data_IF_134450620729
#
_entry.id   IF_134450620729
#
_cell.length_a   1.000
_cell.length_b   1.000
_cell.length_c   1.000
_cell.angle_alpha   90.00
_cell.angle_beta   90.00
_cell.angle_gamma   90.00
#
_symmetry.space_group_name_H-M   'P 1'
#
loop_
_entity.id
_entity.type
_entity.pdbx_description
1 polymer ?
#
# COMPACT_ATOMS: atom_id res chain seq x y z
N UNK A 1 5.05 11.27 11.97
CA UNK A 1 4.58 9.93 12.29
C UNK A 1 4.24 9.66 10.69
N UNK A 2 3.19 10.21 9.82
CA UNK A 2 2.82 9.99 8.47
C UNK A 2 3.96 9.79 7.54
N UNK A 3 5.28 10.12 7.90
CA UNK A 3 6.32 10.24 6.69
C UNK A 3 7.51 9.39 7.40
N UNK A 4 7.28 8.91 8.56
CA UNK A 4 7.83 7.73 8.57
C UNK A 4 7.95 6.30 8.41
N UNK A 5 9.50 5.63 7.76
CA UNK A 5 9.41 4.57 7.24
C UNK A 5 10.46 3.76 7.64
N UNK A 6 10.45 2.03 7.80
CA UNK A 6 11.49 1.60 8.54
C UNK A 6 11.88 0.74 7.75
N UNK A 7 12.80 0.29 6.94
CA UNK A 7 13.26 0.16 5.51
C UNK A 7 13.96 -1.07 5.41
N UNK A 8 14.53 -1.24 7.20
CA UNK A 8 15.94 -1.80 7.47
C UNK A 8 15.37 -3.46 7.36
N UNK A 9 14.17 -4.26 7.63
CA UNK A 9 14.35 -5.68 7.37
C UNK A 9 14.31 -5.93 5.81
N UNK A 10 13.35 -4.93 5.35
CA UNK A 10 12.80 -4.92 3.87
C UNK A 10 14.46 -5.04 2.96
N UNK A 11 14.63 -4.16 3.08
CA UNK A 11 16.29 -3.77 2.48
C UNK A 11 17.43 -5.08 2.43
N UNK A 12 17.31 -5.57 3.81
CA UNK A 12 17.81 -6.97 4.26
C UNK A 12 17.62 -7.77 3.08
N UNK A 13 16.04 -8.25 2.97
CA UNK A 13 15.36 -9.49 2.26
C UNK A 13 15.84 -8.89 1.17
N UNK A 14 15.94 -7.83 0.36
CA UNK A 14 15.99 -7.24 -0.97
C UNK A 14 17.45 -8.06 -1.43
N UNK A 15 18.42 -7.43 -0.30
CA UNK A 15 19.35 -7.57 -0.97
C UNK A 15 19.85 -9.15 -0.80
N UNK A 16 19.61 -9.51 0.11
CA UNK A 16 19.28 -11.29 0.45
C UNK A 16 19.15 -12.02 -0.73
N UNK A 17 17.88 -11.12 -1.80
CA UNK A 17 17.34 -12.10 -2.94
C UNK A 17 17.98 -11.50 -4.21
N UNK A 18 19.32 -10.18 -3.90
CA UNK A 18 20.00 -9.63 -5.43
C UNK A 18 20.90 -10.58 -5.08
N UNK A 19 21.79 -11.02 -3.70
CA UNK A 19 22.50 -11.55 -3.67
C UNK A 19 22.33 -13.51 -4.28
N UNK A 20 21.45 -13.91 -4.00
CA UNK A 20 21.61 -15.14 -4.42
C UNK A 20 20.76 -15.38 -5.61
N UNK A 21 20.61 -14.49 -6.48
CA UNK A 21 19.57 -15.09 -7.62
C UNK A 21 18.20 -14.90 -7.56
N UNK A 22 17.92 -14.51 -6.77
CA UNK A 22 16.32 -14.97 -5.94
C UNK A 22 15.41 -13.54 -6.43
N UNK A 23 14.37 -13.96 -7.14
CA UNK A 23 12.96 -12.81 -7.44
C UNK A 23 12.38 -12.09 -6.00
N UNK A 24 12.42 -10.87 -5.82
CA UNK A 24 11.57 -10.75 -4.70
C UNK A 24 10.74 -9.68 -5.08
N UNK A 25 9.25 -10.83 -4.37
CA UNK A 25 7.65 -9.84 -4.86
C UNK A 25 7.17 -9.25 -3.57
N UNK A 26 7.22 -7.58 -3.71
CA UNK A 26 6.85 -7.21 -2.73
C UNK A 26 4.78 -7.06 -2.48
N UNK A 27 5.14 -7.72 -0.71
CA UNK A 27 3.50 -7.63 -0.42
C UNK A 27 3.64 -6.72 0.78
N UNK A 28 2.65 -5.94 1.24
CA UNK A 28 1.40 -5.22 0.01
C UNK A 28 1.66 -3.63 -0.04
N UNK A 29 1.43 -2.98 -1.11
CA UNK A 29 1.02 -1.75 -0.79
C UNK A 29 -0.34 -1.31 0.03
N UNK A 30 -1.37 -1.87 -0.44
CA UNK A 30 -2.99 -1.23 -0.08
C UNK A 30 -2.93 -2.80 1.18
N UNK A 31 -3.25 -2.31 2.49
CA UNK A 31 -4.08 -3.96 3.03
C UNK A 31 -4.52 -3.35 4.13
N UNK A 32 -5.56 -3.08 4.66
CA UNK A 32 -6.51 -2.86 5.99
C UNK A 32 -6.02 -3.04 7.11
N UNK A 33 -5.32 -4.16 7.21
CA UNK A 33 -5.01 -5.11 8.25
C UNK A 33 -3.70 -4.24 8.67
N UNK A 34 -2.86 -3.49 7.99
CA UNK A 34 -0.97 -3.64 7.78
C UNK A 34 -0.85 -2.08 8.09
N UNK A 35 -1.43 -1.28 7.32
CA UNK A 35 -1.24 -0.03 7.29
C UNK A 35 -2.31 0.76 8.90
N UNK A 36 -1.33 1.97 9.06
CA UNK A 36 -1.74 2.33 10.77
C UNK A 36 -3.28 3.04 10.11
N UNK A 37 -4.04 3.43 11.47
CA UNK A 37 -5.40 3.56 11.63
C UNK A 37 -5.25 4.95 10.98
N UNK A 38 -4.28 5.75 11.33
CA UNK A 38 -3.71 7.36 11.08
C UNK A 38 -3.81 7.53 9.35
N UNK A 39 -3.94 6.24 8.66
CA UNK A 39 -3.90 6.57 6.97
C UNK A 39 -5.34 7.09 7.04
N UNK A 40 -6.13 6.31 6.99
CA UNK A 40 -7.86 6.87 6.53
C UNK A 40 -8.56 7.67 7.69
N UNK A 41 -7.96 8.03 8.60
CA UNK A 41 -8.79 8.82 9.80
C UNK A 41 -8.13 10.07 10.02
N UNK A 42 -8.46 11.03 10.79
CA UNK A 42 -7.70 12.49 10.83
C UNK A 42 -7.34 12.12 12.31
N UNK A 43 -6.87 13.31 12.69
CA UNK A 43 -6.65 13.54 14.48
C UNK A 43 -7.57 13.47 15.25
N UNK A 44 -8.85 13.66 14.71
CA UNK A 44 -9.95 13.32 15.48
C UNK A 44 -10.75 11.83 15.31
N UNK A 45 -10.39 10.94 14.42
CA UNK A 45 -10.64 9.56 14.72
C UNK A 45 -11.94 9.65 13.36
N UNK A 46 -12.34 10.36 12.78
CA UNK A 46 -12.99 10.73 11.83
C UNK A 46 -11.85 10.06 10.26
N UNK A 47 -13.06 10.14 9.35
CA UNK A 47 -12.90 9.59 8.11
C UNK A 47 -12.11 10.93 7.61
N UNK A 48 -10.69 10.24 6.72
CA UNK A 48 -10.60 11.41 5.56
C UNK A 48 -11.13 11.78 4.77
N UNK A 49 -10.85 12.86 3.74
CA UNK A 49 -11.38 13.09 2.64
C UNK A 49 -10.99 12.09 1.80
N UNK A 50 -11.59 11.67 0.52
CA UNK A 50 -11.30 11.21 -0.73
C UNK A 50 -10.09 11.56 -1.17
N UNK A 51 -10.11 12.90 -1.15
CA UNK A 51 -8.93 13.97 -1.79
C UNK A 51 -7.55 13.87 -0.89
N UNK A 52 -7.87 13.54 0.35
CA UNK A 52 -6.50 13.18 1.25
C UNK A 52 -6.36 12.11 1.34
N UNK A 53 -7.01 10.92 0.87
CA UNK A 53 -6.68 9.56 1.24
C UNK A 53 -6.26 9.59 -0.22
N UNK A 54 -6.28 9.97 -1.28
CA UNK A 54 -6.15 9.71 -2.48
C UNK A 54 -4.25 9.93 -2.47
N UNK A 55 -4.27 10.98 -1.90
CA UNK A 55 -2.82 12.01 -1.45
C UNK A 55 -2.07 10.79 -0.81
N UNK A 56 -2.39 10.60 0.58
CA UNK A 56 -1.45 9.32 1.20
C UNK A 56 -1.17 8.59 0.59
N UNK A 57 -2.20 7.83 -0.29
CA UNK A 57 -2.12 6.18 -1.06
C UNK A 57 -1.37 6.85 -2.37
N UNK A 58 -0.78 8.23 -2.64
CA UNK A 58 -0.19 8.34 -3.91
C UNK A 58 1.45 8.16 -3.25
N UNK A 59 1.14 9.55 -2.23
CA UNK A 59 2.67 9.27 -1.35
C UNK A 59 3.17 7.81 -1.03
N UNK A 60 2.67 7.14 -0.37
CA UNK A 60 3.02 5.92 0.28
C UNK A 60 3.21 4.80 -1.31
N UNK A 61 2.40 4.64 -2.03
CA UNK A 61 2.64 3.96 -2.79
C UNK A 61 4.45 4.45 -3.79
N UNK A 62 4.08 5.59 -4.10
CA UNK A 62 5.31 6.27 -5.16
C UNK A 62 6.72 6.17 -4.16
N UNK A 63 6.81 5.93 -2.74
CA UNK A 63 7.73 6.31 -1.49
C UNK A 63 8.45 4.89 -1.25
N UNK A 64 7.48 4.10 -1.47
CA UNK A 64 8.13 2.61 -1.46
C UNK A 64 8.42 1.79 -2.63
N UNK A 65 7.49 2.16 -3.77
CA UNK A 65 7.83 1.48 -5.52
C UNK A 65 9.04 2.43 -5.64
N UNK A 66 9.28 3.29 -5.24
CA UNK A 66 10.49 4.16 -5.87
C UNK A 66 11.88 3.32 -5.42
N UNK A 67 11.53 3.42 -3.77
CA UNK A 67 12.65 3.14 -3.38
C UNK A 67 13.06 1.08 -3.64
N UNK A 68 12.75 0.97 -4.19
CA UNK A 68 13.08 -0.79 -4.76
C UNK A 68 12.43 -1.17 -6.10
N UNK A 69 12.62 0.21 -7.00
CA UNK A 69 12.57 0.17 -8.59
C UNK A 69 13.58 -0.58 -9.08
N UNK A 70 13.10 -1.73 -10.05
CA UNK A 70 14.39 -2.15 -10.24
C UNK A 70 15.09 -3.40 -9.26
N UNK A 71 14.50 -2.93 -8.34
CA UNK A 71 14.98 -4.31 -7.45
C UNK A 71 13.96 -5.53 -7.15
N UNK A 72 12.87 -4.79 -7.12
CA UNK A 72 11.60 -6.04 -6.63
C UNK A 72 10.87 -6.21 -8.01
N UNK A 73 10.67 -7.70 -8.20
CA UNK A 73 10.05 -8.11 -9.55
C UNK A 73 8.52 -7.48 -9.64
N UNK A 74 7.60 -7.66 -8.81
CA UNK A 74 6.34 -7.36 -8.70
C UNK A 74 5.67 -7.00 -7.04
N UNK A 75 4.65 -6.34 -7.18
CA UNK A 75 4.10 -5.95 -6.65
C UNK A 75 2.66 -6.47 -5.82
N UNK A 76 2.19 -6.99 -4.85
CA UNK A 76 1.01 -6.85 -4.35
C UNK A 76 0.21 -5.54 -3.86
N UNK A 77 -0.50 -5.36 -5.32
CA UNK A 77 -0.41 -3.86 -4.86
C UNK A 77 -1.88 -3.67 -3.93
N UNK A 78 -3.10 -4.43 -4.02
CA UNK A 78 -3.72 -4.45 -3.05
C UNK A 78 -4.41 -5.69 -2.44
N UNK A 79 -4.53 -5.70 -1.13
CA UNK A 79 -4.47 -7.20 -0.53
C UNK A 79 -6.08 -7.41 -0.11
N UNK A 80 -6.65 -8.23 0.42
CA UNK A 80 -7.83 -8.57 1.15
C UNK A 80 -9.26 -7.79 0.53
N UNK A 81 -8.53 -7.58 -0.50
CA UNK A 81 -10.27 -6.32 -1.02
C UNK A 81 -11.42 -6.96 -1.09
N UNK A 82 -11.98 -8.07 -1.09
CA UNK A 82 -13.13 -8.73 -1.24
C UNK A 82 -12.92 -9.51 -0.69
N UNK A 83 -14.32 -10.16 0.45
CA UNK A 83 -14.54 -11.47 1.39
C UNK A 83 -14.61 -12.64 0.31
N UNK A 84 -14.92 -13.44 1.45
CA UNK A 84 -15.15 -14.96 0.96
C UNK A 84 -16.09 -15.01 0.19
N UNK A 85 -17.34 -14.07 0.18
CA UNK A 85 -18.77 -14.65 0.02
C UNK A 85 -18.59 -13.87 -1.34
N UNK A 86 -17.22 -13.18 -2.02
CA UNK A 86 -17.44 -12.20 -3.08
C UNK A 86 -17.92 -11.13 -2.88
N UNK A 87 -18.23 -10.86 -1.64
CA UNK A 87 -18.44 -9.27 -1.46
C UNK A 87 -17.45 -8.30 -1.34
N UNK A 88 -17.63 -7.58 -1.28
CA UNK A 88 -16.67 -5.89 -1.02
C UNK A 88 -16.44 -5.94 0.29
N UNK A 89 -14.91 -6.15 0.63
CA UNK A 89 -14.66 -5.59 2.15
C UNK A 89 -15.09 -4.11 2.61
N UNK A 90 -15.85 -3.99 3.49
CA UNK A 90 -15.64 -2.80 3.77
C UNK A 90 -14.96 -2.36 4.58
N UNK A 91 -13.58 -1.99 4.03
CA UNK A 91 -12.42 -1.09 4.66
C UNK A 91 -12.68 0.17 4.90
N UNK A 92 -11.96 1.22 5.68
CA UNK A 92 -11.53 2.67 5.62
C UNK A 92 -11.67 2.77 3.85
N UNK A 93 -10.74 2.30 3.10
CA UNK A 93 -10.64 2.58 1.93
C UNK A 93 -12.21 2.15 1.13
N UNK A 94 -12.67 1.24 0.95
CA UNK A 94 -13.59 1.65 0.38
C UNK A 94 -14.75 2.46 0.88
N UNK A 95 -14.97 2.36 1.94
CA UNK A 95 -15.82 3.67 2.66
C UNK A 95 -15.84 4.75 2.16
N UNK A 96 -14.47 5.05 2.19
CA UNK A 96 -14.15 6.44 1.40
C UNK A 96 -13.89 6.50 0.21
N UNK A 97 -13.67 6.16 -0.43
CA UNK A 97 -13.46 5.65 -2.34
C UNK A 97 -14.21 4.84 -2.90
N UNK A 98 -15.24 4.14 -2.34
CA UNK A 98 -15.60 2.84 -3.33
C UNK A 98 -14.84 2.14 -3.72
N UNK A 99 -15.05 1.61 -5.02
CA UNK A 99 -14.62 0.55 -6.08
C UNK A 99 -12.79 1.58 -6.20
N UNK A 100 -13.17 3.03 -6.52
CA UNK A 100 -11.85 3.43 -7.40
C UNK A 100 -10.66 3.23 -6.43
N UNK A 101 -10.43 3.00 -5.21
CA UNK A 101 -9.45 2.70 -4.50
C UNK A 101 -8.59 1.56 -5.35
N UNK A 102 -9.04 0.34 -5.80
CA UNK A 102 -8.37 -0.25 -6.33
C UNK A 102 -7.59 0.55 -7.73
N UNK A 103 -8.41 1.05 -8.94
CA UNK A 103 -7.83 1.10 -9.35
C UNK A 103 -6.71 2.33 -9.43
N UNK A 104 -7.07 2.88 -8.54
CA UNK A 104 -6.14 3.94 -7.91
C UNK A 104 -5.05 3.97 -7.98
N UNK A 105 -5.41 2.62 -6.73
CA UNK A 105 -3.73 1.83 -6.15
C UNK A 105 -3.07 1.73 -7.42
N UNK A 106 -3.88 0.75 -8.25
CA UNK A 106 -2.45 0.36 -9.30
C UNK A 106 -2.20 1.55 -10.40
N UNK A 107 -2.88 2.64 -10.48
CA UNK A 107 -2.39 3.35 -10.80
C UNK A 107 -1.49 4.41 -10.81
N UNK A 108 -1.53 4.28 -9.48
CA UNK A 108 0.24 4.95 -8.72
C UNK A 108 1.05 4.09 -8.37
N UNK A 109 0.85 2.88 -8.70
CA UNK A 109 1.69 1.76 -8.79
C UNK A 109 3.07 1.96 -10.00
N UNK A 110 2.12 2.13 -10.83
CA UNK A 110 2.64 2.25 -12.05
C UNK A 110 3.96 3.50 -12.65
N UNK A 111 5.17 3.15 -12.01
CA UNK A 111 6.17 4.35 -12.27
C UNK A 111 6.94 4.39 -13.44
#
# INVERSE_FOLDING_TARGET
EGNRYDFADADKLVRFGEENGMSVIGHCLIWHSQLPSWFCLDGKGKKVSPEILKERMKKHIHTVVSRYKGRIKGWDVVNEAIESDGSWRKSLFYEILGEEFIPLAFQFAQL
#
